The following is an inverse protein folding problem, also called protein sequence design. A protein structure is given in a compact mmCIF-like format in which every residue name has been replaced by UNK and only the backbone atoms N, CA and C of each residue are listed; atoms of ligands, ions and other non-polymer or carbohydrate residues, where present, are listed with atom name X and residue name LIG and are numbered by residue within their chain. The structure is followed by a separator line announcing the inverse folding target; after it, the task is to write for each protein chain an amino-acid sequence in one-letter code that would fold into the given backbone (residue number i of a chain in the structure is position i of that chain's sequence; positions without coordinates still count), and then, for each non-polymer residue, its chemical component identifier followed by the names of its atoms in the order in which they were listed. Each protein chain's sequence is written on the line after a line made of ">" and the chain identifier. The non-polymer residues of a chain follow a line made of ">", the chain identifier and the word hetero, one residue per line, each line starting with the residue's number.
data_IF_369750125138
#
_entry.id   IF_369750125138
#
_cell.length_a   1.000
_cell.length_b   1.000
_cell.length_c   1.000
_cell.angle_alpha   90.00
_cell.angle_beta   90.00
_cell.angle_gamma   90.00
#
_symmetry.space_group_name_H-M   'P 1'
#
loop_
_entity.id
_entity.type
_entity.pdbx_description
1 polymer ?
#
# COMPACT_ATOMS: atom_id res chain seq x y z
N UNK A 1 6.61 8.96 28.43
CA UNK A 1 5.71 9.91 29.29
C UNK A 1 4.51 9.57 29.76
N UNK A 2 4.30 9.76 31.04
CA UNK A 2 2.90 9.26 31.46
C UNK A 2 1.51 10.08 31.23
N UNK A 3 0.39 9.45 31.04
CA UNK A 3 -0.63 10.52 30.80
C UNK A 3 -1.18 10.53 31.97
N UNK A 4 -2.09 11.82 32.46
CA UNK A 4 -2.73 12.02 33.64
C UNK A 4 -4.01 12.56 32.85
N UNK A 5 -5.14 11.21 33.86
CA UNK A 5 -6.46 11.61 33.49
C UNK A 5 -6.99 12.66 33.89
N UNK A 6 -7.82 13.72 33.02
CA UNK A 6 -8.35 14.85 33.31
C UNK A 6 -9.88 14.85 33.20
N UNK A 7 -10.62 15.38 33.95
CA UNK A 7 -11.88 15.42 33.74
C UNK A 7 -12.19 16.46 32.64
N UNK A 8 -13.17 15.72 31.98
CA UNK A 8 -13.49 16.46 30.77
C UNK A 8 -14.66 16.99 30.99
N UNK A 9 -15.42 18.53 30.86
CA UNK A 9 -16.57 18.86 31.45
C UNK A 9 -17.09 19.14 30.27
N UNK A 10 -18.57 19.12 30.10
CA UNK A 10 -18.98 18.81 28.89
C UNK A 10 -19.18 20.68 28.23
N UNK A 11 -18.92 20.83 27.05
CA UNK A 11 -18.60 22.07 26.53
C UNK A 11 -20.38 22.79 26.43
N UNK A 12 -20.48 23.69 27.07
CA UNK A 12 -21.37 24.67 27.37
C UNK A 12 -21.91 25.52 26.17
N UNK A 13 -21.25 26.28 24.96
CA UNK A 13 -21.37 26.54 24.32
C UNK A 13 -20.38 26.64 22.83
N UNK A 14 -21.15 27.25 21.65
CA UNK A 14 -20.17 27.19 20.09
C UNK A 14 -20.47 26.06 19.82
N UNK A 15 -20.26 25.76 18.35
CA UNK A 15 -20.16 24.52 17.19
C UNK A 15 -18.90 23.52 17.11
N UNK A 16 -18.65 22.83 17.32
CA UNK A 16 -17.59 22.09 16.58
C UNK A 16 -16.68 22.66 15.47
N UNK A 17 -15.81 22.93 16.48
CA UNK A 17 -14.52 23.16 14.69
C UNK A 17 -14.31 21.64 13.73
N UNK A 18 -14.51 20.91 14.22
CA UNK A 18 -13.94 19.61 13.70
C UNK A 18 -15.46 19.50 12.65
N UNK A 19 -15.04 20.01 11.10
CA UNK A 19 -15.67 19.67 10.29
C UNK A 19 -15.23 18.49 9.53
N UNK A 20 -15.72 18.13 8.90
CA UNK A 20 -15.58 16.69 7.81
C UNK A 20 -14.05 17.17 7.00
N UNK A 21 -13.61 18.51 6.63
CA UNK A 21 -12.62 18.91 6.16
C UNK A 21 -11.24 18.30 7.08
N UNK A 22 -11.36 17.87 8.09
CA UNK A 22 -10.62 18.00 9.24
C UNK A 22 -10.23 16.51 9.58
N UNK A 23 -11.23 15.59 9.21
CA UNK A 23 -11.24 14.20 9.17
C UNK A 23 -10.70 13.81 8.14
N UNK A 24 -10.89 14.35 6.89
CA UNK A 24 -10.69 13.81 5.14
C UNK A 24 -9.30 14.04 5.69
N UNK A 25 -8.60 15.60 5.70
CA UNK A 25 -7.69 15.88 5.44
C UNK A 25 -6.27 15.51 6.81
N UNK A 26 -6.92 14.81 8.18
CA UNK A 26 -5.96 14.33 9.07
C UNK A 26 -6.09 12.76 8.91
N UNK A 27 -7.07 12.44 8.33
CA UNK A 27 -6.92 10.77 7.99
C UNK A 27 -5.77 10.32 6.49
N UNK A 28 -5.97 11.67 5.40
CA UNK A 28 -4.55 11.82 4.22
C UNK A 28 -3.21 11.53 5.01
N UNK A 29 -3.26 12.63 6.03
CA UNK A 29 -2.57 13.11 7.12
C UNK A 29 -1.34 11.61 7.27
N UNK A 30 -2.85 10.68 8.51
CA UNK A 30 -2.49 9.63 8.86
C UNK A 30 -1.80 8.60 8.15
N UNK A 31 -2.30 8.49 6.62
CA UNK A 31 -2.24 7.41 5.84
C UNK A 31 -0.70 8.00 5.80
N UNK A 32 -0.31 9.30 5.01
CA UNK A 32 1.08 9.78 5.24
C UNK A 32 1.67 9.22 6.09
N UNK A 33 1.96 9.67 7.20
CA UNK A 33 2.33 9.34 8.62
C UNK A 33 2.77 7.72 8.55
N UNK A 34 1.63 7.16 8.64
CA UNK A 34 1.95 5.65 8.42
C UNK A 34 2.90 5.06 7.59
N UNK A 35 2.49 5.98 6.56
CA UNK A 35 3.59 4.71 4.97
C UNK A 35 4.81 5.34 5.11
N UNK A 36 4.98 6.97 6.20
CA UNK A 36 6.91 7.24 5.93
C UNK A 36 7.16 6.30 7.23
N UNK A 37 6.45 5.85 8.15
CA UNK A 37 7.22 5.85 9.71
C UNK A 37 7.29 3.86 9.47
N UNK A 38 6.02 3.57 8.81
CA UNK A 38 6.17 1.97 8.70
C UNK A 38 6.36 1.44 7.40
N UNK A 39 6.16 1.87 6.34
CA UNK A 39 6.14 1.23 4.99
C UNK A 39 7.68 1.61 4.37
N UNK A 40 7.96 2.50 4.67
CA UNK A 40 9.38 3.13 4.23
C UNK A 40 10.37 2.00 4.83
N UNK A 41 10.50 1.85 6.24
CA UNK A 41 11.64 0.40 6.04
C UNK A 41 11.15 -0.36 5.64
N UNK A 42 10.44 -1.16 5.22
CA UNK A 42 10.08 -2.45 4.24
C UNK A 42 8.98 -2.66 3.56
N UNK A 43 9.49 -1.44 1.44
CA UNK A 43 8.30 -1.34 1.59
C UNK A 43 8.33 -2.42 0.43
N UNK A 44 8.68 -3.37 -0.15
CA UNK A 44 8.74 -5.06 -0.62
C UNK A 44 7.31 -5.70 0.01
N UNK A 45 6.89 -5.56 1.08
CA UNK A 45 5.52 -6.37 2.01
C UNK A 45 4.72 -6.07 2.01
N UNK A 46 4.71 -4.62 1.62
CA UNK A 46 3.26 -4.07 1.40
C UNK A 46 2.50 -4.24 0.31
N UNK A 47 3.71 -3.59 -0.84
CA UNK A 47 3.44 -3.60 -2.13
C UNK A 47 3.04 -4.82 -2.88
N UNK A 48 3.90 -5.73 -2.26
CA UNK A 48 4.45 -7.59 -2.69
C UNK A 48 2.77 -8.22 -1.63
N UNK A 49 2.28 -7.61 -0.68
CA UNK A 49 1.23 -8.15 -0.51
C UNK A 49 -0.12 -7.90 -1.49
N UNK A 50 -0.13 -7.09 -1.87
CA UNK A 50 -1.53 -6.39 -2.23
C UNK A 50 -0.81 -7.32 -3.89
N UNK A 51 0.07 -6.85 -4.51
CA UNK A 51 0.03 -7.64 -5.82
C UNK A 51 0.38 -9.20 -5.79
N UNK A 52 0.37 -9.85 -4.93
CA UNK A 52 0.08 -11.09 -4.42
C UNK A 52 -1.50 -11.28 -4.66
N UNK A 53 -2.40 -10.65 -3.83
CA UNK A 53 -3.85 -10.81 -4.00
C UNK A 53 -4.14 -10.72 -4.98
N UNK A 54 -4.23 -9.39 -5.43
CA UNK A 54 -4.67 -9.10 -6.87
C UNK A 54 -4.19 -10.02 -8.18
N UNK A 55 -2.82 -10.09 -7.80
CA UNK A 55 -2.38 -11.62 -9.35
C UNK A 55 -3.31 -12.74 -8.84
N UNK A 56 -3.29 -12.74 -7.36
CA UNK A 56 -4.15 -14.50 -7.49
C UNK A 56 -5.66 -14.32 -7.68
N UNK A 57 -6.33 -13.41 -7.39
CA UNK A 57 -7.63 -13.25 -7.98
C UNK A 57 -8.05 -13.02 -9.34
N UNK A 58 -6.86 -11.79 -9.86
CA UNK A 58 -7.38 -12.16 -11.26
C UNK A 58 -6.43 -13.39 -12.10
N UNK A 59 -5.84 -13.79 -11.74
CA UNK A 59 -5.66 -15.61 -12.02
C UNK A 59 -6.42 -16.84 -11.86
N UNK A 60 -6.87 -16.50 -10.77
CA UNK A 60 -8.32 -17.50 -10.70
C UNK A 60 -9.43 -16.80 -11.69
N UNK A 61 -9.79 -15.73 -11.78
CA UNK A 61 -10.67 -15.28 -12.66
C UNK A 61 -10.40 -15.31 -14.54
N UNK A 62 -8.92 -15.85 -14.74
CA UNK A 62 -8.97 -16.32 -16.21
C UNK A 62 -8.55 -17.67 -15.87
N UNK A 63 -8.07 -18.55 -14.85
CA UNK A 63 -8.33 -20.31 -14.76
C UNK A 63 -9.79 -20.36 -15.02
N UNK A 64 -10.70 -19.91 -14.27
CA UNK A 64 -11.75 -19.88 -14.15
C UNK A 64 -12.72 -19.60 -16.38
N UNK A 65 -12.44 -18.62 -16.52
CA UNK A 65 -12.63 -18.36 -18.05
C UNK A 65 -12.40 -19.44 -18.62
N UNK A 66 -11.10 -19.70 -18.59
CA UNK A 66 -10.24 -20.73 -19.62
C UNK A 66 -10.79 -21.92 -19.49
N UNK A 67 -10.92 -22.62 -18.23
CA UNK A 67 -11.81 -23.91 -18.24
C UNK A 67 -13.31 -23.54 -19.02
N UNK A 68 -14.16 -22.72 -19.04
CA UNK A 68 -15.36 -22.26 -19.70
C UNK A 68 -14.81 -22.62 -21.06
N UNK A 69 -13.52 -21.67 -21.38
CA UNK A 69 -13.34 -21.63 -22.80
C UNK A 69 -13.17 -23.37 -23.37
N UNK A 70 -12.51 -24.40 -22.80
CA UNK A 70 -11.97 -25.28 -23.01
C UNK A 70 -13.32 -26.49 -23.18
N UNK A 71 -14.03 -26.30 -22.20
CA UNK A 71 -14.98 -27.24 -21.79
C UNK A 71 -16.47 -27.15 -22.95
N UNK A 72 -17.06 -25.55 -22.86
CA UNK A 72 -17.88 -25.22 -23.71
C UNK A 72 -17.54 -24.34 -24.64
N UNK A 73 -16.20 -24.49 -25.05
CA UNK A 73 -16.40 -23.87 -26.37
C UNK A 73 -16.73 -22.26 -26.91
N UNK A 74 -17.03 -21.52 -25.77
CA UNK A 74 -18.02 -20.02 -26.07
C UNK A 74 -16.62 -19.25 -26.41
N UNK A 75 -17.69 -17.65 -26.85
CA UNK A 75 -16.55 -16.78 -27.60
C UNK A 75 -16.14 -15.97 -26.11
N UNK A 76 -15.45 -15.87 -25.52
CA UNK A 76 -15.23 -14.80 -24.16
C UNK A 76 -14.22 -13.84 -24.18
N UNK A 77 -14.37 -13.70 -25.54
CA UNK A 77 -13.33 -11.87 -25.93
C UNK A 77 -13.93 -10.82 -25.73
N UNK A 78 -15.47 -10.99 -25.59
CA UNK A 78 -15.89 -9.31 -25.51
C UNK A 78 -16.86 -9.77 -23.90
N UNK A 79 -16.50 -10.19 -23.01
CA UNK A 79 -16.91 -10.43 -21.81
C UNK A 79 -15.79 -9.72 -21.04
N UNK A 80 -16.64 -8.33 -20.03
CA UNK A 80 -15.50 -7.27 -19.45
C UNK A 80 -14.69 -8.40 -18.33
N UNK A 81 -15.46 -9.41 -18.06
CA UNK A 81 -14.60 -10.58 -16.69
C UNK A 81 -13.11 -10.61 -17.17
N UNK A 82 -12.94 -10.91 -18.52
CA UNK A 82 -11.77 -11.44 -19.34
C UNK A 82 -10.89 -10.21 -18.91
N UNK A 83 -11.49 -9.23 -19.35
CA UNK A 83 -10.74 -7.61 -19.41
C UNK A 83 -10.03 -7.41 -17.91
N UNK A 84 -11.12 -7.37 -17.02
CA UNK A 84 -10.86 -7.50 -15.52
C UNK A 84 -9.98 -8.56 -14.81
N UNK A 85 -10.01 -9.64 -15.15
CA UNK A 85 -8.84 -10.40 -15.35
C UNK A 85 -7.35 -10.07 -15.29
N UNK A 86 -7.46 -10.18 -16.69
CA UNK A 86 -5.99 -9.21 -17.37
C UNK A 86 -5.18 -8.18 -16.59
N UNK A 87 -6.23 -7.15 -15.83
CA UNK A 87 -6.05 -5.59 -15.46
C UNK A 87 -5.68 -5.72 -14.24
N UNK A 88 -6.49 -7.13 -13.47
CA UNK A 88 -5.82 -7.63 -12.01
C UNK A 88 -4.32 -8.31 -12.13
N UNK A 89 -4.61 -8.99 -12.85
CA UNK A 89 -2.77 -9.33 -13.20
C UNK A 89 -1.98 -8.69 -13.32
N UNK A 90 -1.87 -7.58 -14.37
CA UNK A 90 -1.08 -6.46 -14.43
C UNK A 90 -1.00 -5.65 -13.53
N UNK A 91 -1.69 -5.20 -12.65
CA UNK A 91 -1.66 -4.43 -11.50
C UNK A 91 -0.90 -4.91 -10.71
N UNK A 92 -1.34 -6.82 -10.68
CA UNK A 92 -0.39 -7.56 -9.49
C UNK A 92 0.71 -7.47 -9.59
N UNK A 93 1.31 -7.60 -10.90
CA UNK A 93 3.16 -7.44 -11.30
C UNK A 93 3.68 -6.42 -11.67
N UNK A 94 2.73 -5.27 -11.76
CA UNK A 94 3.28 -4.03 -11.26
C UNK A 94 3.52 -3.45 -10.03
N UNK A 95 2.33 -3.86 -9.00
CA UNK A 95 2.71 -3.62 -7.50
C UNK A 95 3.45 -5.03 -7.05
N UNK A 96 4.03 -5.80 -7.26
CA UNK A 96 5.37 -6.47 -7.10
C UNK A 96 6.18 -5.74 -7.51
N UNK A 97 6.33 -5.63 -8.64
CA UNK A 97 7.69 -4.74 -9.30
C UNK A 97 7.77 -3.39 -8.36
N UNK A 98 6.87 -2.57 -7.96
CA UNK A 98 7.19 -1.47 -7.20
C UNK A 98 7.61 -1.93 -6.24
N UNK A 99 7.35 -2.78 -5.50
CA UNK A 99 7.73 -3.07 -4.51
C UNK A 99 9.08 -3.61 -3.94
N UNK A 100 9.77 -4.00 -5.47
CA UNK A 100 11.46 -4.58 -5.40
C UNK A 100 11.86 -3.44 -5.44
N UNK A 101 11.54 -2.70 -6.39
CA UNK A 101 12.06 -1.51 -6.50
C UNK A 101 12.44 -0.38 -5.26
N UNK A 102 10.99 -0.80 -4.53
CA UNK A 102 11.82 0.17 -3.50
C UNK A 102 12.31 -0.53 -2.57
N UNK A 103 12.58 -1.58 -2.42
CA UNK A 103 13.16 -2.40 -1.53
C UNK A 103 14.43 -2.31 -1.95
N UNK A 104 15.22 -2.60 -2.95
CA UNK A 104 16.19 -2.15 -4.06
C UNK A 104 16.66 -0.40 -3.24
N UNK A 105 15.89 0.18 -3.40
CA UNK A 105 15.79 1.59 -2.88
C UNK A 105 16.69 2.34 -1.47
N UNK A 106 15.63 1.31 -1.19
CA UNK A 106 16.30 1.22 0.81
C UNK A 106 17.35 0.37 1.12
N UNK A 107 17.51 -0.46 0.16
CA UNK A 107 19.26 -1.19 0.00
C UNK A 107 20.14 -0.85 -0.14
N UNK A 108 20.49 0.25 -1.16
CA UNK A 108 20.91 1.32 -1.62
C UNK A 108 21.44 2.57 -0.82
N UNK A 109 20.41 2.76 -0.14
CA UNK A 109 20.69 4.37 0.84
C UNK A 109 21.35 3.71 1.82
N UNK A 110 21.43 2.77 2.72
CA UNK A 110 21.80 1.92 3.51
C UNK A 110 22.97 1.48 3.55
N UNK A 111 23.85 1.49 2.64
CA UNK A 111 24.85 0.96 1.49
C UNK A 111 25.70 1.94 1.81
N UNK A 112 25.31 2.94 0.95
CA UNK A 112 25.67 4.56 0.65
C UNK A 112 25.72 5.39 2.70
N UNK A 113 24.96 5.78 3.35
CA UNK A 113 24.85 6.11 4.98
C UNK A 113 26.44 5.01 5.24
N UNK A 114 26.49 3.75 5.28
CA UNK A 114 27.93 2.82 5.79
C UNK A 114 29.49 3.37 4.80
N UNK A 115 29.03 3.79 4.31
CA UNK A 115 30.67 4.58 3.24
C UNK A 115 30.39 5.70 3.65
N UNK A 116 30.50 6.41 4.28
CA UNK A 116 31.06 7.68 5.33
C UNK A 116 31.35 7.22 6.10
N UNK A 117 32.51 6.96 6.47
CA UNK A 117 33.58 7.03 7.69
C UNK A 117 33.10 8.07 8.42
N UNK A 118 33.12 7.90 9.63
CA UNK A 118 32.96 8.87 11.09
C UNK A 118 34.39 9.58 10.85
N UNK A 119 34.52 10.62 10.36
CA UNK A 119 36.32 11.19 10.32
C UNK A 119 35.72 12.80 11.89
N UNK A 120 34.28 12.52 11.47
CA UNK A 120 34.66 14.16 13.13
C UNK A 120 34.45 13.35 14.45
N UNK A 121 34.45 12.42 15.10
CA UNK A 121 34.93 11.97 16.42
C UNK A 121 36.77 12.08 16.95
N UNK A 122 37.07 13.00 16.18
CA UNK A 122 38.89 13.34 16.68
C UNK A 122 39.09 14.61 16.12
N UNK A 123 38.46 15.43 16.69
CA UNK A 123 38.72 17.10 17.03
C UNK A 123 38.41 17.78 18.31
#
# INVERSE_FOLDING_TARGET
>A
TAEIPVEHHRRTHGVSKYGWKRLFKGGLDLITVVVITRYLKRPGHFFGGFGMISGMLGFLILASLTIEKLIFGHSIGQRPLLQLGILLVILGVQLISTGLIGELINFNSKSQSQKTPRITETL
#
